data_IF_745949345785
#
_entry.id   IF_745949345785
#
_cell.length_a   1.000
_cell.length_b   1.000
_cell.length_c   1.000
_cell.angle_alpha   90.00
_cell.angle_beta   90.00
_cell.angle_gamma   90.00
#
_symmetry.space_group_name_H-M   'P 1'
#
loop_
_entity.id
_entity.type
_entity.pdbx_description
1 polymer ?
#
# COMPACT_ATOMS: atom_id res chain seq x y z
N UNK A 1 -8.87 10.37 18.59
CA UNK A 1 -8.29 9.51 17.71
C UNK A 1 -8.31 9.77 16.15
N UNK A 2 -7.02 9.64 15.62
CA UNK A 2 -6.78 10.60 14.52
C UNK A 2 -7.89 9.55 13.61
N UNK A 3 -8.53 10.44 12.23
CA UNK A 3 -9.32 9.49 11.50
C UNK A 3 -8.16 9.60 10.49
N UNK A 4 -8.47 8.56 9.29
CA UNK A 4 -7.84 8.20 8.30
C UNK A 4 -8.50 8.86 7.35
N UNK A 5 -7.20 9.30 6.49
CA UNK A 5 -7.64 9.67 5.58
C UNK A 5 -8.27 8.63 4.32
N UNK A 6 -9.13 9.19 3.71
CA UNK A 6 -10.12 8.34 2.52
C UNK A 6 -9.09 7.21 1.84
N UNK A 7 -8.90 6.36 1.80
CA UNK A 7 -8.29 5.50 0.88
C UNK A 7 -9.15 4.16 0.13
N UNK A 8 -9.65 4.53 -0.56
CA UNK A 8 -10.77 3.46 -1.12
C UNK A 8 -10.63 2.99 -2.04
N UNK A 9 -8.97 2.97 -2.28
CA UNK A 9 -8.50 2.12 -3.15
C UNK A 9 -8.17 0.71 -2.24
N UNK A 10 -7.92 0.75 -1.36
CA UNK A 10 -6.85 -0.11 -0.45
C UNK A 10 -8.45 -0.77 0.18
N UNK A 11 -8.52 -2.39 0.33
CA UNK A 11 -9.38 -3.46 0.69
C UNK A 11 -8.77 -4.08 1.44
N UNK A 12 -9.39 -4.64 2.64
CA UNK A 12 -8.75 -5.78 3.56
C UNK A 12 -10.36 -6.93 3.62
N UNK A 13 -9.80 -7.76 2.76
CA UNK A 13 -11.01 -9.21 3.09
C UNK A 13 -10.35 -10.38 3.19
N UNK A 14 -10.60 -11.11 4.36
CA UNK A 14 -10.11 -12.19 4.98
C UNK A 14 -9.58 -13.27 3.63
N UNK A 15 -10.70 -13.38 2.48
CA UNK A 15 -10.68 -14.36 1.76
C UNK A 15 -9.37 -13.94 0.59
N UNK A 16 -9.29 -12.67 0.89
CA UNK A 16 -8.55 -12.73 -0.49
C UNK A 16 -6.98 -12.00 0.12
N UNK A 17 -6.05 -13.03 -0.49
CA UNK A 17 -4.46 -12.51 -0.29
C UNK A 17 -4.39 -13.12 1.65
N UNK A 18 -5.36 -13.72 2.26
CA UNK A 18 -4.98 -14.09 3.25
C UNK A 18 -5.37 -13.00 4.43
N UNK A 19 -5.96 -11.99 4.28
CA UNK A 19 -6.62 -11.03 4.53
C UNK A 19 -5.56 -9.56 4.64
N UNK A 20 -4.56 -9.46 3.58
CA UNK A 20 -3.78 -8.66 3.67
C UNK A 20 -4.62 -7.67 2.72
N UNK A 21 -3.82 -6.49 3.15
CA UNK A 21 -4.66 -5.01 2.54
C UNK A 21 -4.41 -5.50 0.76
N UNK A 22 -4.78 -5.58 0.25
CA UNK A 22 -5.10 -4.89 -1.39
C UNK A 22 -5.41 -3.89 -2.14
N UNK A 23 -5.32 -4.08 -3.71
CA UNK A 23 -5.58 -2.94 -4.31
C UNK A 23 -6.99 -3.02 -4.67
N UNK A 24 -8.05 -2.27 -4.46
CA UNK A 24 -9.32 -2.54 -4.85
C UNK A 24 -9.60 -4.01 -5.27
N UNK A 25 -9.71 -5.13 -4.49
CA UNK A 25 -9.82 -6.32 -4.29
C UNK A 25 -9.44 -7.49 -5.32
N UNK A 26 -8.41 -6.67 -5.96
CA UNK A 26 -7.36 -7.58 -6.55
C UNK A 26 -6.47 -8.25 -5.95
N UNK A 27 -5.72 -9.26 -6.44
CA UNK A 27 -4.39 -9.64 -5.91
C UNK A 27 -3.07 -9.32 -6.12
N UNK A 28 -3.38 -7.95 -5.82
CA UNK A 28 -2.06 -7.44 -5.59
C UNK A 28 -1.74 -7.11 -4.30
N UNK A 29 -0.93 -7.32 -3.24
CA UNK A 29 -1.15 -6.67 -2.32
C UNK A 29 -0.13 -5.14 -2.20
N UNK A 30 -0.73 -4.47 -1.21
CA UNK A 30 0.18 -2.91 -0.87
C UNK A 30 1.61 -3.74 -0.40
N UNK A 31 1.55 -4.75 0.15
CA UNK A 31 3.15 -5.04 0.56
C UNK A 31 4.06 -5.15 -0.47
N UNK A 32 3.59 -5.74 -1.52
CA UNK A 32 4.57 -6.25 -3.15
C UNK A 32 4.60 -4.75 -3.61
N UNK A 33 3.57 -4.01 -3.79
CA UNK A 33 3.94 -2.40 -4.03
C UNK A 33 4.79 -1.76 -3.50
N UNK A 34 4.95 -2.32 -2.05
CA UNK A 34 5.79 -1.26 -1.18
C UNK A 34 7.38 -1.93 -1.42
N UNK A 35 7.46 -3.28 -1.21
CA UNK A 35 8.24 -3.67 -1.59
C UNK A 35 9.15 -3.56 -3.26
N UNK A 36 8.59 -3.28 -3.94
CA UNK A 36 8.97 -2.67 -5.30
C UNK A 36 9.76 -1.50 -5.28
N UNK A 37 9.01 -0.39 -4.57
CA UNK A 37 9.53 0.92 -4.10
C UNK A 37 10.52 0.77 -3.76
N UNK A 38 10.63 0.17 -2.62
CA UNK A 38 12.01 0.05 -1.52
C UNK A 38 12.84 -0.37 -2.51
N UNK A 39 12.69 -1.31 -3.22
CA UNK A 39 14.14 -1.74 -3.96
C UNK A 39 14.16 -0.96 -5.46
N UNK A 40 13.80 -0.06 -5.00
CA UNK A 40 14.30 1.20 -6.01
C UNK A 40 13.28 1.21 -7.68
N UNK A 41 12.44 0.54 -7.67
CA UNK A 41 11.53 0.88 -8.54
C UNK A 41 11.04 1.86 -8.12
N UNK A 42 10.82 2.11 -9.80
CA UNK A 42 9.95 3.81 -9.42
C UNK A 42 8.31 3.44 -9.64
N UNK A 43 7.39 4.08 -9.81
CA UNK A 43 6.02 4.08 -9.84
C UNK A 43 6.00 3.94 -11.30
N UNK A 44 6.68 4.39 -12.09
CA UNK A 44 6.38 3.72 -13.77
C UNK A 44 6.37 1.91 -13.52
N UNK A 45 7.79 1.87 -13.21
CA UNK A 45 8.02 0.19 -13.46
C UNK A 45 6.92 -0.68 -12.61
N UNK A 46 6.54 -0.14 -11.37
CA UNK A 46 5.51 -1.00 -10.58
C UNK A 46 4.48 -1.02 -11.34
N UNK A 47 4.46 -0.20 -12.67
CA UNK A 47 2.98 0.21 -14.14
C UNK A 47 3.03 -0.92 -14.67
N UNK A 48 4.80 -0.64 -14.95
CA UNK A 48 4.46 -1.35 -16.06
C UNK A 48 4.42 -3.28 -15.78
N UNK A 49 5.05 -3.32 -14.04
CA UNK A 49 4.73 -4.44 -13.59
C UNK A 49 3.50 -5.38 -13.73
N UNK A 50 2.75 -4.48 -13.32
CA UNK A 50 1.41 -4.56 -12.42
C UNK A 50 0.05 -3.39 -13.83
N UNK A 51 -0.09 -3.57 -15.13
CA UNK A 51 -0.73 -3.50 -15.72
C UNK A 51 -2.51 -2.86 -15.44
N UNK A 52 -2.64 -3.85 -14.78
CA UNK A 52 -4.48 -3.39 -13.93
C UNK A 52 -3.93 -2.05 -13.02
N UNK A 53 -2.73 -1.33 -12.64
CA UNK A 53 -2.79 -0.59 -11.49
C UNK A 53 -2.80 0.69 -11.61
N UNK A 54 -3.38 1.74 -11.06
CA UNK A 54 -2.96 3.21 -11.72
C UNK A 54 -1.85 3.79 -10.52
N UNK A 55 -1.34 4.79 -11.64
CA UNK A 55 -0.83 5.76 -10.11
C UNK A 55 -1.09 6.01 -8.71
N UNK A 56 -2.30 6.32 -9.19
CA UNK A 56 -3.06 6.45 -7.97
C UNK A 56 -3.21 5.23 -6.64
N UNK A 57 -3.36 4.76 -7.47
CA UNK A 57 -3.05 3.11 -6.76
C UNK A 57 -2.21 2.99 -6.14
N UNK A 58 -0.90 3.36 -6.33
CA UNK A 58 0.28 3.31 -5.40
C UNK A 58 0.78 4.62 -4.80
N UNK A 59 -0.14 5.56 -4.82
CA UNK A 59 0.11 6.69 -3.88
C UNK A 59 -0.94 6.41 -2.89
N UNK A 60 -1.85 6.20 -3.18
CA UNK A 60 -2.84 5.32 -1.63
C UNK A 60 -2.03 4.23 -0.97
N UNK A 61 -1.38 3.35 -1.82
CA UNK A 61 -0.24 2.25 -0.79
C UNK A 61 0.29 3.23 -0.12
N UNK A 62 0.65 3.94 -0.63
CA UNK A 62 2.14 4.34 -0.02
C UNK A 62 1.60 5.51 0.95
N UNK A 63 0.37 5.78 0.95
CA UNK A 63 -0.49 6.57 2.23
C UNK A 63 -0.70 5.59 3.25
N UNK A 64 -0.99 4.60 2.81
CA UNK A 64 -1.60 3.62 3.82
C UNK A 64 -0.64 3.39 4.83
N UNK A 65 0.91 2.79 3.99
CA UNK A 65 1.71 2.43 4.81
C UNK A 65 2.58 3.54 5.97
N UNK A 66 1.96 4.94 5.11
CA UNK A 66 2.56 6.11 6.08
C UNK A 66 1.71 5.91 7.37
N UNK A 67 0.34 6.04 7.21
CA UNK A 67 -0.67 6.15 8.33
C UNK A 67 -0.61 4.81 9.18
N UNK A 68 0.10 3.47 8.89
CA UNK A 68 -0.14 2.55 9.75
C UNK A 68 1.62 2.86 10.32
N UNK A 69 2.55 3.35 10.11
CA UNK A 69 3.30 3.74 10.99
C UNK A 69 3.12 4.66 11.65
N UNK A 70 2.92 5.45 11.40
CA UNK A 70 2.46 6.83 11.84
C UNK A 70 1.56 6.82 13.43
N UNK A 71 0.89 5.81 12.95
CA UNK A 71 -0.07 5.39 13.93
C UNK A 71 0.43 4.71 15.24
N UNK A 72 1.48 3.90 14.93
CA UNK A 72 2.58 3.41 15.59
C UNK A 72 3.40 3.71 16.06
N UNK A 73 3.13 4.21 17.53
CA UNK A 73 4.49 4.89 18.43
C UNK A 73 5.35 4.38 18.60
N UNK A 74 6.62 4.53 17.82
CA UNK A 74 7.44 4.02 17.72
C UNK A 74 8.75 5.02 18.62
N UNK A 75 9.13 4.52 19.03
CA UNK A 75 10.87 5.71 19.55
C UNK A 75 11.99 4.94 18.94
N UNK A 76 12.49 5.64 17.60
CA UNK A 76 13.44 5.06 17.23
C UNK A 76 14.85 6.16 17.75
N UNK A 77 15.86 5.53 18.77
CA UNK A 77 16.64 6.89 19.53
C UNK A 77 17.84 5.60 18.33
N UNK A 78 18.69 7.02 17.52
CA UNK A 78 19.94 6.53 17.18
C UNK A 78 20.68 6.37 17.96
#
# INVERSE_FOLDING_TARGET
>A
MKKMEKLDRITVNPDVCLGQPTIRGMRITVSVILKMLANGKSIQEVLETYPELKAEDVQQAIRYAAWIVSDQIQIVTA
#
